data_IF_187261109271
#
_entry.id   IF_187261109271
#
_cell.length_a   1.000
_cell.length_b   1.000
_cell.length_c   1.000
_cell.angle_alpha   90.00
_cell.angle_beta   90.00
_cell.angle_gamma   90.00
#
_symmetry.space_group_name_H-M   'P 1'
#
loop_
_entity.id
_entity.type
_entity.pdbx_description
1 polymer ?
#
# COMPACT_ATOMS: atom_id res chain seq x y z
N UNK A 1 10.85 3.42 6.95
CA UNK A 1 9.88 5.12 6.35
C UNK A 1 10.78 4.66 5.02
N UNK A 2 9.98 5.41 4.41
CA UNK A 2 10.01 6.07 2.85
C UNK A 2 11.24 6.70 3.13
N UNK A 3 12.04 7.26 3.79
CA UNK A 3 12.77 8.18 3.92
C UNK A 3 14.06 7.06 3.79
N UNK A 4 14.26 6.01 4.77
CA UNK A 4 15.55 5.42 4.83
C UNK A 4 15.42 4.56 3.78
N UNK A 5 14.38 3.83 3.43
CA UNK A 5 14.46 3.31 1.91
C UNK A 5 15.22 4.14 0.48
N UNK A 6 14.91 5.17 0.32
CA UNK A 6 15.50 6.22 -0.48
C UNK A 6 17.22 6.42 0.19
N UNK A 7 17.21 6.47 1.14
CA UNK A 7 18.73 6.40 1.54
C UNK A 7 19.60 5.66 1.07
N UNK A 8 18.89 4.60 1.36
CA UNK A 8 19.62 2.84 0.78
C UNK A 8 19.87 2.84 -0.42
N UNK A 9 19.10 3.41 -1.39
CA UNK A 9 19.30 3.71 -2.75
C UNK A 9 17.92 2.44 -2.85
N UNK A 10 16.61 2.27 -2.26
CA UNK A 10 16.13 1.29 -2.64
C UNK A 10 15.18 1.98 -3.50
N UNK A 11 14.23 1.42 -4.49
CA UNK A 11 13.31 2.72 -5.30
C UNK A 11 11.77 1.76 -5.33
N UNK A 12 10.73 2.30 -4.82
CA UNK A 12 9.74 1.24 -4.96
C UNK A 12 9.37 1.60 -6.26
N UNK A 13 8.80 0.42 -7.02
CA UNK A 13 8.04 0.15 -8.43
C UNK A 13 6.60 -0.18 -8.64
N UNK A 14 6.06 0.34 -8.66
CA UNK A 14 4.69 -0.68 -8.68
C UNK A 14 4.17 -0.73 -10.13
N UNK A 15 3.96 -2.41 -9.86
CA UNK A 15 3.53 -3.16 -11.01
C UNK A 15 2.38 -3.45 -11.03
N UNK A 16 1.44 -3.19 -10.15
CA UNK A 16 0.11 -3.49 -10.29
C UNK A 16 -1.26 -2.45 -9.62
N UNK A 17 -2.00 -1.83 -9.86
CA UNK A 17 -2.82 -1.02 -9.06
C UNK A 17 -4.33 -1.54 -9.46
N UNK A 18 -4.79 -1.70 -8.64
CA UNK A 18 -6.45 -1.53 -8.46
C UNK A 18 -7.42 -0.62 -8.11
N UNK A 19 -8.10 0.33 -8.50
CA UNK A 19 -8.73 0.98 -7.60
C UNK A 19 -9.96 0.70 -7.68
N UNK A 20 -11.06 0.87 -7.05
CA UNK A 20 -12.33 0.67 -6.86
C UNK A 20 -13.20 1.79 -6.39
N UNK A 21 -14.29 2.58 -7.16
CA UNK A 21 -15.11 3.41 -6.93
C UNK A 21 -16.66 3.14 -6.30
N UNK A 22 -16.76 2.95 -4.71
CA UNK A 22 -17.79 2.30 -4.62
C UNK A 22 -19.29 3.62 -3.95
N UNK A 23 -18.23 4.79 -3.06
CA UNK A 23 -19.38 5.38 -3.02
C UNK A 23 -18.99 6.87 -2.85
N UNK A 24 -19.91 7.34 -3.58
CA UNK A 24 -18.95 8.93 -3.14
C UNK A 24 -18.68 9.68 -2.06
N UNK A 25 -17.87 10.12 -1.43
CA UNK A 25 -17.26 11.15 -0.15
C UNK A 25 -17.91 12.28 -0.42
N UNK A 26 -18.65 12.92 0.57
CA UNK A 26 -19.02 13.93 0.19
C UNK A 26 -18.55 15.40 1.48
N UNK A 27 -18.45 16.35 0.66
CA UNK A 27 -18.10 17.39 1.97
C UNK A 27 -18.79 17.14 3.48
N UNK A 28 -18.01 17.44 4.46
CA UNK A 28 -18.30 17.08 5.97
C UNK A 28 -18.60 15.63 6.46
N UNK A 29 -18.51 14.35 5.57
CA UNK A 29 -18.36 13.41 5.61
C UNK A 29 -17.60 13.03 6.99
N UNK A 30 -17.09 11.85 7.45
CA UNK A 30 -16.16 12.01 8.05
C UNK A 30 -15.88 10.21 7.46
N UNK A 31 -14.47 10.28 8.15
CA UNK A 31 -14.35 8.76 7.42
C UNK A 31 -13.00 8.36 8.25
N UNK A 32 -12.81 6.63 8.66
CA UNK A 32 -11.73 6.15 8.63
C UNK A 32 -10.88 5.70 7.27
N UNK A 33 -9.22 5.36 7.54
CA UNK A 33 -8.66 5.02 6.62
C UNK A 33 -8.42 3.67 7.05
N UNK A 34 -8.10 2.64 6.87
CA UNK A 34 -7.59 1.23 6.73
C UNK A 34 -6.37 0.91 5.43
N UNK A 35 -5.55 0.40 6.53
CA UNK A 35 -4.19 -0.02 5.31
C UNK A 35 -3.32 -1.38 6.02
N UNK A 36 -3.37 -2.13 4.95
CA UNK A 36 -2.78 -3.18 5.36
C UNK A 36 -1.36 -3.88 4.48
N UNK A 37 -0.47 -4.22 4.87
CA UNK A 37 0.78 -4.49 3.81
C UNK A 37 1.19 -6.22 4.07
N UNK A 38 1.43 -6.67 3.11
CA UNK A 38 2.10 -8.04 3.38
C UNK A 38 3.01 -8.41 2.19
N UNK A 39 4.02 -9.51 2.60
CA UNK A 39 4.42 -9.94 1.44
C UNK A 39 3.49 -10.62 0.57
N UNK A 40 3.83 -10.56 -0.78
CA UNK A 40 3.23 -11.26 -2.07
C UNK A 40 4.15 -12.36 -2.28
N UNK A 41 5.46 -12.16 -2.79
CA UNK A 41 6.19 -12.86 -2.74
C UNK A 41 7.60 -12.57 -2.25
N UNK A 42 8.54 -12.91 -2.64
CA UNK A 42 10.11 -13.19 -2.25
C UNK A 42 10.14 -11.75 -2.10
N UNK A 43 10.22 -11.51 -2.95
CA UNK A 43 10.83 -9.84 -3.79
C UNK A 43 9.69 -9.06 -3.98
N UNK A 44 8.20 -9.31 -3.69
CA UNK A 44 7.42 -8.39 -4.18
C UNK A 44 6.27 -8.30 -2.83
N UNK A 45 5.45 -7.33 -2.61
CA UNK A 45 4.96 -6.55 -1.58
C UNK A 45 3.33 -6.02 -2.17
N UNK A 46 2.27 -6.00 -1.45
CA UNK A 46 1.08 -5.82 -1.60
C UNK A 46 0.78 -4.71 -0.43
N UNK A 47 -0.32 -4.23 -1.03
CA UNK A 47 -0.97 -3.54 0.20
C UNK A 47 -2.46 -2.99 -0.37
N UNK A 48 -3.35 -3.06 1.04
CA UNK A 48 -4.54 -2.69 0.42
C UNK A 48 -5.18 -1.69 1.53
N UNK A 49 -5.33 -0.77 0.92
CA UNK A 49 -6.34 0.53 1.61
C UNK A 49 -7.76 0.20 1.05
N UNK A 50 -8.30 1.07 2.36
CA UNK A 50 -9.75 1.24 2.43
C UNK A 50 -10.09 2.07 2.77
N UNK A 51 -11.17 2.85 2.06
CA UNK A 51 -11.44 3.77 3.31
C UNK A 51 -13.31 4.36 3.17
N UNK A 52 -13.60 4.06 4.58
CA UNK A 52 -15.07 3.88 5.07
C UNK A 52 -15.70 4.74 5.38
N UNK A 53 -16.81 5.11 5.48
CA UNK A 53 -17.87 6.27 6.05
C UNK A 53 -17.97 6.48 7.70
N UNK A 54 -18.25 7.31 8.36
CA UNK A 54 -18.59 6.87 10.01
C UNK A 54 -19.43 7.62 9.93
N UNK A 55 -20.79 7.29 10.68
CA UNK A 55 -20.62 6.05 11.52
C UNK A 55 -20.79 4.79 10.71
N UNK A 56 -21.65 5.11 9.77
CA UNK A 56 -21.88 3.80 9.00
C UNK A 56 -21.49 2.40 8.65
N UNK A 57 -19.68 2.88 8.58
CA UNK A 57 -18.67 2.22 8.04
C UNK A 57 -18.70 1.08 6.75
N UNK A 58 -19.54 2.45 5.59
CA UNK A 58 -19.92 1.88 4.26
C UNK A 58 -18.39 2.37 3.55
N UNK A 59 -17.98 1.24 2.79
CA UNK A 59 -16.65 1.10 1.60
C UNK A 59 -17.02 2.01 1.12
N UNK A 60 -16.26 3.14 1.05
CA UNK A 60 -16.35 4.10 -0.63
C UNK A 60 -15.17 4.08 -1.15
N UNK A 61 -14.04 3.32 -0.86
CA UNK A 61 -12.88 3.28 -1.67
C UNK A 61 -12.07 2.11 -1.43
N UNK A 62 -11.77 1.09 -2.39
CA UNK A 62 -11.13 0.42 -2.06
C UNK A 62 -9.59 0.40 -3.30
N UNK A 63 -8.20 0.12 -2.64
CA UNK A 63 -7.63 -0.20 -3.83
C UNK A 63 -6.49 -1.39 -3.14
N UNK A 64 -5.66 -1.75 -4.36
CA UNK A 64 -5.12 -3.05 -4.01
C UNK A 64 -3.76 -3.01 -4.95
N UNK A 65 -2.28 -2.50 -4.56
CA UNK A 65 -1.41 -2.37 -4.90
C UNK A 65 -0.16 -3.38 -4.52
N UNK A 66 0.08 -4.12 -6.22
CA UNK A 66 0.86 -4.85 -5.85
C UNK A 66 2.80 -3.87 -6.55
N UNK A 67 3.60 -4.35 -5.86
CA UNK A 67 4.88 -3.46 -6.27
C UNK A 67 5.99 -4.54 -6.04
N UNK A 68 7.38 -3.61 -5.70
CA UNK A 68 8.35 -4.44 -5.63
C UNK A 68 9.40 -3.33 -5.22
N UNK A 69 10.59 -3.41 -4.73
CA UNK A 69 11.70 -2.62 -4.47
C UNK A 69 12.55 -3.25 -5.63
N UNK A 70 13.45 -1.97 -6.27
CA UNK A 70 14.73 -2.41 -6.65
C UNK A 70 15.79 -2.05 -6.24
N UNK A 71 16.99 -2.71 -5.79
CA UNK A 71 18.26 -2.50 -5.11
C UNK A 71 19.49 -1.56 -6.08
N UNK A 72 20.36 -0.92 -5.29
CA UNK A 72 21.17 -0.75 -5.96
C UNK A 72 21.55 -1.25 -7.60
N UNK A 73 21.22 -2.11 -7.77
CA UNK A 73 21.44 -3.32 -9.08
C UNK A 73 20.79 -3.21 -10.11
N UNK A 74 19.15 -2.40 -9.54
CA UNK A 74 18.28 -2.26 -10.51
C UNK A 74 17.53 -3.93 -10.41
N UNK A 75 17.98 -4.78 -9.30
CA UNK A 75 17.32 -6.00 -9.09
C UNK A 75 16.11 -5.73 -7.93
N UNK A 76 15.32 -6.97 -7.92
CA UNK A 76 13.80 -6.83 -6.98
C UNK A 76 14.40 -7.36 -5.94
N UNK A 77 14.68 -6.77 -4.96
CA UNK A 77 14.79 -6.86 -3.46
C UNK A 77 13.84 -6.43 -2.80
N UNK A 78 13.54 -6.73 -1.38
CA UNK A 78 12.64 -7.15 -0.43
C UNK A 78 13.76 -6.51 0.56
N UNK A 79 13.67 -4.55 1.01
CA UNK A 79 14.74 -4.58 1.99
C UNK A 79 14.26 -4.94 3.13
N UNK A 80 15.40 -5.19 4.49
CA UNK A 80 15.40 -6.10 5.52
C UNK A 80 14.53 -5.47 6.59
N UNK A 81 15.01 -3.88 6.70
CA UNK A 81 13.86 -3.84 7.45
C UNK A 81 12.68 -2.97 6.95
N UNK A 82 12.12 -3.50 6.31
CA UNK A 82 10.91 -3.00 5.68
C UNK A 82 10.02 -4.24 6.53
N UNK A 83 9.50 -4.21 7.71
CA UNK A 83 8.25 -5.00 8.44
C UNK A 83 7.21 -4.86 7.82
N UNK A 84 7.27 -6.44 6.83
CA UNK A 84 5.80 -6.55 6.36
C UNK A 84 5.17 -6.60 7.69
N UNK A 85 3.93 -6.64 7.67
CA UNK A 85 2.87 -6.98 8.87
C UNK A 85 2.62 -8.52 8.39
N UNK A 86 2.80 -9.50 9.33
CA UNK A 86 2.39 -10.89 8.64
C UNK A 86 1.09 -10.71 9.45
N UNK A 87 0.45 -11.27 8.39
CA UNK A 87 -1.13 -11.43 8.91
C UNK A 87 -1.43 -12.51 9.97
#
# INVERSE_FOLDING_TARGET
>A
SLTYLLEEKFRPVITKIDLEYLLPLQSGDSFSVQLWLTRLTRVKFQFFQQIQKIPSMQSTTRAHVIGTFLGPNDRPVMPENMKILHP
#
